data_IF_057982662128
#
_entry.id   IF_057982662128
#
_cell.length_a   1.000
_cell.length_b   1.000
_cell.length_c   1.000
_cell.angle_alpha   90.00
_cell.angle_beta   90.00
_cell.angle_gamma   90.00
#
_symmetry.space_group_name_H-M   'P 1'
#
loop_
_entity.id
_entity.type
_entity.pdbx_description
1 polymer ?
#
# COMPACT_ATOMS: atom_id res chain seq x y z
N UNK A 1 -29.28 -1.14 -1.25
CA UNK A 1 -29.32 -1.95 -2.66
C UNK A 1 -27.48 -2.22 -3.02
N UNK A 2 -28.10 -3.53 -3.47
CA UNK A 2 -26.37 -4.42 -3.59
C UNK A 2 -26.07 -3.86 -4.84
N UNK A 3 -24.30 -3.56 -4.95
CA UNK A 3 -23.63 -3.24 -6.65
C UNK A 3 -23.62 -4.36 -6.95
N UNK A 4 -24.11 -4.98 -8.25
CA UNK A 4 -23.24 -6.04 -8.85
C UNK A 4 -22.23 -6.42 -8.75
N UNK A 5 -21.28 -5.18 -8.83
CA UNK A 5 -19.90 -5.90 -9.35
C UNK A 5 -18.98 -6.23 -8.10
N UNK A 6 -19.32 -5.20 -6.77
CA UNK A 6 -18.49 -5.26 -5.55
C UNK A 6 -18.89 -5.62 -5.02
N UNK A 7 -20.81 -5.70 -4.51
CA UNK A 7 -21.43 -6.65 -3.38
C UNK A 7 -21.75 -6.01 -2.77
N UNK A 8 -21.18 -5.02 -2.46
CA UNK A 8 -21.71 -3.58 -1.66
C UNK A 8 -22.90 -3.00 -0.96
N UNK A 9 -23.25 -3.73 -0.03
CA UNK A 9 -24.68 -2.52 0.17
C UNK A 9 -24.16 -0.85 -0.20
N UNK A 10 -25.05 -0.24 -0.54
CA UNK A 10 -25.10 1.04 -1.38
C UNK A 10 -26.58 1.75 -1.20
N UNK A 11 -26.54 3.02 -0.90
CA UNK A 11 -27.64 3.70 -0.49
C UNK A 11 -28.55 3.89 -2.01
N UNK A 12 -27.44 3.71 -3.41
CA UNK A 12 -28.56 4.14 -4.49
C UNK A 12 -27.39 3.65 -5.52
N UNK A 13 -28.27 2.45 -6.73
CA UNK A 13 -27.32 2.53 -7.83
C UNK A 13 -27.16 3.09 -9.00
N UNK A 14 -25.94 3.69 -9.36
CA UNK A 14 -26.01 4.40 -10.29
C UNK A 14 -26.47 4.08 -12.19
N UNK A 15 -26.16 3.20 -12.23
CA UNK A 15 -26.67 2.59 -13.74
C UNK A 15 -25.76 1.11 -14.03
N UNK A 16 -26.99 0.70 -14.49
CA UNK A 16 -26.62 -1.16 -15.04
C UNK A 16 -26.54 -2.07 -13.54
N UNK A 17 -27.09 -1.38 -12.69
CA UNK A 17 -26.81 -1.86 -11.29
C UNK A 17 -25.55 -1.93 -10.55
N UNK A 18 -24.75 -0.67 -10.67
CA UNK A 18 -23.61 -0.86 -10.62
C UNK A 18 -23.40 0.69 -9.50
N UNK A 19 -22.89 0.45 -8.64
CA UNK A 19 -22.45 2.21 -7.79
C UNK A 19 -21.56 2.67 -8.65
N UNK A 20 -21.83 4.15 -8.01
CA UNK A 20 -20.96 5.11 -8.68
C UNK A 20 -19.48 4.58 -9.29
N UNK A 21 -19.02 4.16 -8.13
CA UNK A 21 -17.40 3.96 -8.10
C UNK A 21 -17.09 2.46 -9.18
N UNK A 22 -18.16 1.73 -9.38
CA UNK A 22 -17.61 0.25 -10.04
C UNK A 22 -18.17 0.71 -11.48
N UNK A 23 -18.84 1.81 -12.08
CA UNK A 23 -19.62 2.14 -13.12
C UNK A 23 -18.46 3.09 -13.77
N UNK A 24 -17.81 3.81 -13.01
CA UNK A 24 -16.73 4.81 -13.51
C UNK A 24 -15.89 3.97 -13.75
N UNK A 25 -15.07 3.22 -12.99
CA UNK A 25 -14.17 1.84 -13.46
C UNK A 25 -14.23 1.32 -14.85
N UNK A 26 -15.41 0.43 -14.69
CA UNK A 26 -15.56 -0.11 -16.17
C UNK A 26 -15.71 1.31 -17.84
N UNK A 27 -16.12 2.30 -17.13
CA UNK A 27 -15.93 3.47 -17.97
C UNK A 27 -14.83 4.00 -18.36
N UNK A 28 -14.09 4.17 -17.36
CA UNK A 28 -12.78 4.20 -17.98
C UNK A 28 -11.58 2.98 -18.55
N UNK A 29 -12.82 2.02 -18.81
CA UNK A 29 -11.91 0.90 -19.78
C UNK A 29 -11.49 -0.28 -18.84
N UNK A 30 -11.80 0.10 -17.03
CA UNK A 30 -11.31 -1.02 -16.45
C UNK A 30 -11.74 -1.97 -16.44
N UNK A 31 -11.55 -3.43 -16.61
CA UNK A 31 -11.48 -5.32 -16.93
C UNK A 31 -11.51 -5.69 -15.29
N UNK A 32 -12.28 -6.91 -15.24
CA UNK A 32 -12.45 -7.40 -14.19
C UNK A 32 -11.56 -9.07 -14.96
N UNK A 33 -10.37 -8.96 -14.20
CA UNK A 33 -9.24 -10.06 -14.38
C UNK A 33 -9.34 -11.14 -13.50
N UNK A 34 -9.08 -11.91 -14.40
CA UNK A 34 -8.81 -13.30 -13.46
C UNK A 34 -7.77 -13.12 -11.85
N UNK A 35 -8.57 -13.75 -10.60
CA UNK A 35 -7.96 -13.55 -9.44
C UNK A 35 -6.85 -14.47 -9.45
N UNK A 36 -5.39 -13.42 -9.36
CA UNK A 36 -4.38 -13.84 -9.01
C UNK A 36 -3.91 -15.24 -7.48
N UNK A 37 -3.34 -16.19 -7.98
CA UNK A 37 -2.75 -17.16 -7.24
C UNK A 37 -2.25 -16.35 -5.66
N UNK A 38 -2.46 -16.90 -5.01
CA UNK A 38 -1.93 -16.84 -3.42
C UNK A 38 -0.44 -16.90 -3.87
N UNK A 39 0.50 -15.76 -2.83
CA UNK A 39 1.70 -15.62 -3.09
C UNK A 39 1.95 -15.12 -3.98
N UNK A 40 1.70 -14.95 -5.28
CA UNK A 40 1.49 -14.18 -6.28
C UNK A 40 1.36 -12.84 -6.58
N UNK A 41 1.85 -11.54 -7.66
CA UNK A 41 1.39 -10.57 -8.18
C UNK A 41 1.41 -10.34 -9.34
N UNK A 42 -0.26 -10.25 -10.20
CA UNK A 42 -0.55 -10.40 -11.21
C UNK A 42 -1.04 -8.68 -11.72
N UNK A 43 -0.68 -8.72 -13.21
CA UNK A 43 -0.22 -7.16 -13.60
C UNK A 43 -1.52 -7.65 -14.45
N UNK A 44 -2.36 -6.41 -14.84
CA UNK A 44 -3.26 -6.05 -16.09
C UNK A 44 -2.53 -6.06 -17.45
N UNK A 45 -3.04 -5.72 -18.41
CA UNK A 45 -2.59 -5.67 -19.67
C UNK A 45 -1.92 -4.09 -19.70
N UNK A 46 -2.32 -2.46 -18.78
CA UNK A 46 -1.78 -1.74 -18.31
C UNK A 46 -0.46 -1.62 -17.39
N UNK A 47 -0.43 -2.63 -16.67
CA UNK A 47 0.69 -2.55 -15.91
C UNK A 47 -0.17 -2.78 -14.24
N UNK A 48 -1.38 -2.22 -14.16
CA UNK A 48 -1.84 -2.50 -12.86
C UNK A 48 -1.82 -3.23 -12.33
N UNK A 49 -1.90 -3.41 -10.83
CA UNK A 49 -1.73 -4.58 -9.87
C UNK A 49 -3.09 -5.09 -9.71
N UNK A 50 -4.02 -6.14 -9.86
CA UNK A 50 -4.47 -6.83 -10.14
C UNK A 50 -5.07 -7.11 -8.48
N UNK A 51 -6.05 -7.10 -8.07
CA UNK A 51 -6.98 -7.28 -6.90
C UNK A 51 -6.96 -8.79 -6.08
N UNK A 52 -6.72 -9.52 -5.52
CA UNK A 52 -6.72 -10.66 -5.19
C UNK A 52 -8.36 -10.94 -5.02
N UNK A 53 -8.92 -10.00 -4.09
CA UNK A 53 -10.57 -10.16 -3.93
C UNK A 53 -11.57 -9.78 -4.81
N UNK A 54 -11.58 -9.11 -5.58
CA UNK A 54 -12.27 -8.66 -6.85
C UNK A 54 -12.14 -8.59 -8.19
N UNK A 55 -10.74 -8.96 -8.82
CA UNK A 55 -10.35 -9.06 -10.25
C UNK A 55 -9.46 -7.66 -10.36
N UNK A 56 -10.43 -6.72 -10.01
CA UNK A 56 -9.94 -5.64 -10.46
C UNK A 56 -8.65 -4.93 -10.38
N UNK A 57 -8.15 -4.40 -11.73
CA UNK A 57 -6.95 -3.73 -11.32
C UNK A 57 -6.58 -2.54 -11.01
N UNK A 58 -5.57 -1.86 -10.59
CA UNK A 58 -5.23 -0.14 -9.96
C UNK A 58 -3.74 -0.48 -9.91
N UNK A 59 -3.53 1.28 -10.13
CA UNK A 59 -2.45 1.51 -10.01
C UNK A 59 -2.05 1.85 -8.78
N UNK A 60 -2.69 1.54 -7.62
CA UNK A 60 -1.86 1.45 -5.99
C UNK A 60 -3.09 0.66 -5.53
N UNK A 61 -2.96 -0.40 -5.03
CA UNK A 61 -3.22 -1.41 -4.42
C UNK A 61 -3.90 -1.24 -3.13
N UNK A 62 -3.14 -0.61 -2.28
CA UNK A 62 -3.11 -0.14 -1.23
C UNK A 62 -4.29 0.82 -0.59
N UNK A 63 -4.47 1.80 -1.66
CA UNK A 63 -5.57 2.96 -1.68
C UNK A 63 -7.07 2.31 -1.70
N UNK A 64 -7.15 0.89 -2.50
CA UNK A 64 -8.35 -0.14 -2.85
C UNK A 64 -8.63 -0.78 -2.39
N UNK A 65 -7.98 -1.53 -1.47
CA UNK A 65 -7.80 -2.49 -0.68
C UNK A 65 -8.55 -2.05 1.34
N UNK A 66 -7.87 -0.50 1.40
CA UNK A 66 -8.40 -0.19 2.18
C UNK A 66 -9.95 0.32 2.13
N UNK A 67 -10.24 1.06 0.63
CA UNK A 67 -11.83 1.46 0.54
C UNK A 67 -12.59 0.65 0.57
N UNK A 68 -12.35 -0.16 -0.65
CA UNK A 68 -13.46 -1.55 -0.98
C UNK A 68 -13.68 -2.50 0.13
N UNK A 69 -12.26 -3.02 0.62
CA UNK A 69 -12.21 -3.79 1.42
C UNK A 69 -12.26 -3.94 2.51
N UNK A 70 -12.22 -2.54 3.49
CA UNK A 70 -12.06 -2.15 4.44
C UNK A 70 -10.29 -2.75 5.50
N UNK A 71 -9.55 -3.10 4.82
CA UNK A 71 -8.53 -3.94 5.04
C UNK A 71 -7.27 -3.17 5.12
N UNK A 72 -6.12 -3.49 5.76
CA UNK A 72 -4.97 -2.86 5.87
C UNK A 72 -4.24 -3.95 4.75
N UNK A 73 -3.28 -2.87 4.20
CA UNK A 73 -2.23 -3.65 3.43
C UNK A 73 -1.32 -4.80 3.75
N UNK A 74 -1.10 -4.36 5.32
CA UNK A 74 -0.62 -5.64 5.45
C UNK A 74 -1.11 -6.97 6.01
N UNK A 75 -2.47 -6.52 6.25
CA UNK A 75 -2.95 -7.81 6.40
C UNK A 75 -4.13 -8.58 4.86
N UNK A 76 -3.75 -7.94 4.27
CA UNK A 76 -4.06 -8.18 3.22
C UNK A 76 -2.43 -9.15 2.52
N UNK A 77 -1.70 -8.61 2.34
CA UNK A 77 -0.40 -9.27 2.30
C UNK A 77 -0.11 -10.87 3.13
N UNK A 78 -0.48 -10.46 4.35
CA UNK A 78 -0.89 -11.81 4.85
C UNK A 78 -1.85 -12.69 4.92
N UNK A 79 -3.11 -12.12 4.62
CA UNK A 79 -4.13 -13.08 3.63
C UNK A 79 -3.68 -13.90 2.47
N UNK A 80 -3.03 -13.38 1.80
CA UNK A 80 -2.84 -13.53 0.38
C UNK A 80 -1.47 -14.42 0.16
N UNK A 81 -0.52 -14.59 1.22
CA UNK A 81 0.82 -15.02 1.41
C UNK A 81 1.86 -13.94 1.01
N UNK A 82 1.64 -12.82 0.38
CA UNK A 82 2.27 -11.90 -0.72
C UNK A 82 3.67 -12.16 1.13
N UNK A 83 4.97 -11.42 0.01
CA UNK A 83 6.14 -11.60 0.63
C UNK A 83 6.02 -9.83 1.61
N UNK A 84 6.15 -9.68 2.46
CA UNK A 84 6.13 -7.95 2.83
C UNK A 84 6.38 -6.81 1.81
N UNK A 85 7.34 -7.05 0.87
CA UNK A 85 8.14 -6.12 0.17
C UNK A 85 7.49 -6.26 -1.23
N UNK A 86 6.63 -7.21 -1.48
CA UNK A 86 5.62 -7.58 -2.68
C UNK A 86 4.90 -5.49 -3.25
N UNK A 87 5.70 -5.71 -4.34
CA UNK A 87 5.41 -4.04 -4.55
C UNK A 87 3.82 -4.16 -5.31
N UNK A 88 2.87 -3.70 -4.66
CA UNK A 88 1.16 -3.59 -4.62
C UNK A 88 1.18 -1.96 -5.39
N UNK A 89 1.89 -1.94 -6.01
CA UNK A 89 1.66 -0.59 -7.29
C UNK A 89 2.61 -0.83 -8.57
N UNK A 90 1.61 0.04 -9.42
CA UNK A 90 2.48 -0.03 -11.26
C UNK A 90 3.49 0.17 -10.93
N UNK A 91 4.25 -1.04 -11.73
CA UNK A 91 6.10 -0.95 -12.16
C UNK A 91 5.87 0.31 -12.48
N UNK A 92 5.48 1.40 -13.36
CA UNK A 92 6.22 2.61 -13.75
C UNK A 92 6.21 3.58 -12.77
N UNK A 93 5.27 3.75 -11.79
CA UNK A 93 4.63 4.34 -10.99
C UNK A 93 6.19 4.98 -10.15
N UNK A 94 6.81 3.60 -9.70
CA UNK A 94 8.05 4.17 -8.89
C UNK A 94 9.38 5.07 -9.87
N UNK A 95 9.03 4.71 -10.94
CA UNK A 95 9.80 5.56 -11.80
C UNK A 95 9.27 7.15 -11.91
N UNK A 96 7.92 7.49 -12.08
CA UNK A 96 7.79 8.64 -12.40
C UNK A 96 7.09 9.17 -11.13
N UNK A 97 7.35 8.56 -9.62
CA UNK A 97 7.53 9.40 -8.38
C UNK A 97 9.03 9.82 -8.32
N UNK A 98 10.00 9.11 -8.54
CA UNK A 98 11.39 9.38 -8.57
C UNK A 98 11.94 10.24 -9.08
N UNK A 99 11.21 10.12 -10.72
CA UNK A 99 12.05 11.25 -11.83
C UNK A 99 11.05 12.84 -11.09
N UNK A 100 9.94 12.68 -10.25
CA UNK A 100 8.84 14.07 -10.57
C UNK A 100 9.67 14.38 -8.75
N UNK A 101 10.58 13.82 -7.86
CA UNK A 101 11.34 13.92 -6.74
C UNK A 101 12.38 14.89 -7.38
N UNK A 102 13.07 14.47 -8.53
CA UNK A 102 14.51 14.91 -9.11
C UNK A 102 14.07 16.25 -9.56
N UNK A 103 12.80 16.05 -10.19
CA UNK A 103 12.68 17.69 -10.79
C UNK A 103 11.85 18.49 -10.07
N UNK A 104 11.55 18.31 -8.62
CA UNK A 104 10.96 19.30 -8.09
C UNK A 104 12.25 19.48 -6.92
N UNK A 105 13.64 18.90 -6.96
CA UNK A 105 14.64 18.75 -6.06
C UNK A 105 14.53 18.79 -4.47
N UNK A 106 13.56 17.53 -4.41
CA UNK A 106 13.25 17.27 -3.20
C UNK A 106 14.01 16.35 -2.14
N UNK A 107 15.03 15.78 -2.68
CA UNK A 107 16.38 14.60 -2.34
C UNK A 107 16.89 15.81 -1.74
N UNK A 108 17.80 17.21 -2.25
CA UNK A 108 18.25 18.32 -1.76
C UNK A 108 17.58 19.27 -0.46
N UNK A 109 16.37 19.03 -0.64
CA UNK A 109 15.42 20.01 0.39
C UNK A 109 15.15 19.11 1.69
N UNK A 110 15.05 17.74 1.00
CA UNK A 110 15.21 16.67 2.37
C UNK A 110 17.36 16.79 2.89
N UNK A 111 17.58 16.71 1.90
CA UNK A 111 19.26 17.33 3.09
C UNK A 111 18.92 18.42 3.58
N UNK A 112 18.84 19.53 3.09
CA UNK A 112 19.21 20.24 4.02
C UNK A 112 18.12 20.31 5.57
N UNK A 113 16.74 20.32 5.02
CA UNK A 113 15.81 20.23 6.52
C UNK A 113 16.50 18.74 7.13
N UNK A 114 16.58 17.62 7.17
CA UNK A 114 17.16 16.87 7.71
C UNK A 114 18.50 16.79 8.33
N UNK A 115 19.09 17.87 8.11
CA UNK A 115 20.55 18.35 8.44
C UNK A 115 20.49 18.14 10.14
N UNK A 116 19.71 19.05 10.21
CA UNK A 116 19.37 19.58 11.76
C UNK A 116 18.55 18.04 12.69
N UNK A 117 17.74 17.31 12.50
CA UNK A 117 17.31 16.18 13.12
C UNK A 117 17.99 14.74 12.88
N UNK A 118 18.79 14.75 12.02
CA UNK A 118 19.79 13.55 11.67
C UNK A 118 20.64 13.30 13.12
N UNK A 119 20.30 12.06 13.48
CA UNK A 119 21.62 11.59 14.51
C UNK A 119 22.89 11.47 14.22
N UNK A 120 23.44 12.34 14.74
CA UNK A 120 25.35 12.21 14.71
C UNK A 120 25.56 10.76 14.91
N UNK A 121 26.92 10.51 14.15
CA UNK A 121 27.52 9.26 15.22
C UNK A 121 27.85 9.61 16.13
N UNK A 122 27.31 8.55 17.50
CA UNK A 122 27.70 8.81 19.11
C UNK A 122 26.92 9.56 19.68
N UNK A 123 25.80 9.69 18.90
CA UNK A 123 24.70 10.45 19.87
C UNK A 123 23.73 9.30 20.20
N UNK A 124 23.21 9.88 21.21
CA UNK A 124 22.10 8.57 21.65
C UNK A 124 21.02 9.19 21.29
N UNK A 125 20.07 8.71 20.35
CA UNK A 125 18.69 8.83 20.32
C UNK A 125 17.56 8.80 21.43
N UNK A 126 17.69 9.70 22.24
CA UNK A 126 17.14 9.85 23.82
C UNK A 126 15.94 10.72 23.24
N UNK A 127 14.68 10.08 22.29
CA UNK A 127 13.43 10.35 21.42
C UNK A 127 12.98 10.77 23.51
N UNK A 128 12.77 12.14 23.94
CA UNK A 128 12.28 12.65 25.04
C UNK A 128 12.37 11.78 26.23
N UNK A 129 13.70 11.36 26.57
CA UNK A 129 14.31 10.20 27.87
C UNK A 129 13.88 8.93 27.72
N UNK A 130 13.22 8.85 26.58
CA UNK A 130 13.00 7.60 26.88
C UNK A 130 13.86 6.23 25.81
N UNK A 131 14.42 5.33 26.83
CA UNK A 131 15.38 4.57 26.03
C UNK A 131 14.35 3.83 24.99
N UNK A 132 15.77 3.87 23.68
CA UNK A 132 15.42 2.95 22.68
C UNK A 132 14.83 1.49 22.74
N UNK A 133 13.38 0.68 22.14
CA UNK A 133 13.02 0.56 22.05
C UNK A 133 13.55 -0.70 22.00
N UNK A 134 14.71 -0.79 21.34
CA UNK A 134 15.82 -1.58 21.16
C UNK A 134 16.61 -2.18 22.09
N UNK A 135 17.03 -1.48 22.94
CA UNK A 135 17.46 -2.38 24.19
C UNK A 135 16.59 -2.65 25.01
N UNK A 136 15.10 -2.30 25.10
CA UNK A 136 14.20 -2.69 26.41
C UNK A 136 13.83 -4.12 25.30
N UNK A 137 14.34 -4.55 24.14
CA UNK A 137 13.95 -5.87 23.54
C UNK A 137 15.69 -6.66 24.03
N UNK A 138 16.48 -6.13 23.57
CA UNK A 138 17.58 -6.99 24.20
C UNK A 138 17.89 -7.17 25.43
N UNK A 139 17.43 -6.44 26.32
CA UNK A 139 17.18 -6.62 27.93
C UNK A 139 16.18 -7.98 28.07
N UNK A 140 15.37 -7.88 27.29
CA UNK A 140 13.83 -9.04 27.15
C UNK A 140 14.41 -10.20 27.09
N UNK A 141 15.57 -10.04 25.31
CA UNK A 141 15.98 -11.73 25.14
C UNK A 141 16.96 -12.05 25.91
N UNK A 142 17.56 -11.06 26.57
CA UNK A 142 18.77 -11.64 28.03
C UNK A 142 18.24 -12.09 29.04
N UNK A 143 16.91 -11.48 29.58
CA UNK A 143 16.35 -12.17 30.09
C UNK A 143 15.43 -13.40 30.27
N UNK A 144 15.47 -14.01 29.00
CA UNK A 144 14.64 -14.98 28.77
C UNK A 144 16.10 -16.57 28.40
N UNK A 145 16.71 -15.98 28.33
CA UNK A 145 18.15 -17.04 27.92
C UNK A 145 19.16 -17.36 29.56
N UNK A 146 18.19 -16.47 30.01
CA UNK A 146 19.04 -17.02 31.95
C UNK A 146 17.70 -17.67 32.74
#
# INVERSE_FOLDING_TARGET
>A
MICLSCIKDVNALYSKGLCRACYNYFKDGGTVNPLPEAGTIAYDERGYVVCHICGKAYRRLGTHVKQAHDMTIKAYKERFGLCNNAKTTEASYSRMMHDYAYQHNMPEQLRITGANTRIKPGENHLRLGKPIRLQENLIKRARRAS
#
